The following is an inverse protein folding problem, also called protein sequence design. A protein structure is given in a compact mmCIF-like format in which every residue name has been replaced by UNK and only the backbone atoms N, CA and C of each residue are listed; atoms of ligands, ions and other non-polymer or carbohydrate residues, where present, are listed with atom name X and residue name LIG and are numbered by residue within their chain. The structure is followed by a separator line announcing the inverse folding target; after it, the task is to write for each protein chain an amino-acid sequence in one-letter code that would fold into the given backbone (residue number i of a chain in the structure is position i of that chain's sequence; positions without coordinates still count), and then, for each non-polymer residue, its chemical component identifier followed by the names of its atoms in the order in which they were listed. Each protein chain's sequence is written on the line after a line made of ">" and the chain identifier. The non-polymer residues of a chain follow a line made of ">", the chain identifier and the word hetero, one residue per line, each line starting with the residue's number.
data_IF_130802824042
#
_entry.id   IF_130802824042
#
_cell.length_a   1.000
_cell.length_b   1.000
_cell.length_c   1.000
_cell.angle_alpha   90.00
_cell.angle_beta   90.00
_cell.angle_gamma   90.00
#
_symmetry.space_group_name_H-M   'P 1'
#
loop_
_entity.id
_entity.type
_entity.pdbx_description
1 polymer ?
#
# COMPACT_ATOMS: atom_id res chain seq x y z
N UNK A 1 41.77 41.42 -6.03
CA UNK A 1 40.81 40.53 -5.65
C UNK A 1 40.96 39.61 -6.65
N UNK A 2 40.67 38.03 -6.10
CA UNK A 2 40.16 37.00 -6.86
C UNK A 2 38.61 36.99 -6.57
N UNK A 3 37.82 36.63 -8.12
CA UNK A 3 36.30 36.56 -7.84
C UNK A 3 36.10 34.85 -8.05
N UNK A 4 35.33 35.21 -6.43
CA UNK A 4 34.69 33.60 -6.39
C UNK A 4 34.35 33.32 -7.81
N UNK A 5 34.23 32.08 -8.00
CA UNK A 5 33.33 31.42 -9.11
C UNK A 5 32.63 30.28 -8.86
N UNK A 6 31.17 30.16 -8.70
CA UNK A 6 30.80 28.87 -8.57
C UNK A 6 29.03 28.77 -9.97
N UNK A 7 28.61 28.02 -9.89
CA UNK A 7 27.59 27.76 -10.51
C UNK A 7 26.10 27.50 -10.08
N UNK A 8 26.49 26.68 -8.62
CA UNK A 8 26.00 25.96 -7.74
C UNK A 8 25.79 26.49 -6.41
N UNK A 9 25.10 26.20 -5.55
CA UNK A 9 25.00 26.20 -4.14
C UNK A 9 26.58 25.57 -3.07
N UNK A 10 26.73 24.01 -4.17
CA UNK A 10 27.85 23.65 -3.22
C UNK A 10 28.83 24.19 -3.54
N UNK A 11 28.74 25.41 -4.61
CA UNK A 11 30.51 25.66 -4.87
C UNK A 11 30.74 26.89 -4.30
N UNK A 12 29.84 27.33 -3.74
CA UNK A 12 30.06 28.63 -2.90
C UNK A 12 31.12 28.27 -1.93
N UNK A 13 32.25 29.22 -1.33
CA UNK A 13 33.26 29.23 -0.12
C UNK A 13 32.91 30.18 0.98
N UNK A 14 32.36 29.73 1.87
CA UNK A 14 31.67 30.07 3.40
C UNK A 14 32.70 31.08 3.76
N UNK A 15 34.52 30.85 3.59
CA UNK A 15 34.95 31.34 4.31
C UNK A 15 35.46 32.26 3.12
N UNK A 16 35.20 32.67 2.14
CA UNK A 16 35.22 34.05 1.61
C UNK A 16 34.20 35.18 1.27
N UNK A 17 34.37 36.40 1.43
CA UNK A 17 35.45 37.27 1.07
C UNK A 17 36.42 36.93 2.51
N UNK A 18 38.02 36.86 2.06
CA UNK A 18 38.60 37.25 3.46
C UNK A 18 38.83 38.75 3.95
N UNK A 19 38.39 39.24 4.65
CA UNK A 19 38.24 40.84 4.94
C UNK A 19 39.26 41.97 4.63
N UNK A 20 37.94 42.49 3.91
CA UNK A 20 39.06 43.21 2.81
C UNK A 20 37.97 45.25 3.48
N UNK A 21 37.27 44.99 4.38
CA UNK A 21 36.87 46.79 4.82
C UNK A 21 37.39 46.48 5.95
N UNK A 22 37.01 47.97 6.38
CA UNK A 22 37.68 48.33 7.71
C UNK A 22 36.76 48.35 9.09
N UNK A 23 35.92 47.37 9.10
CA UNK A 23 34.99 47.27 9.89
C UNK A 23 34.02 45.65 10.41
N UNK A 24 34.78 44.93 9.25
CA UNK A 24 34.41 43.56 8.57
C UNK A 24 33.11 43.17 8.81
N UNK A 25 32.46 44.16 9.04
CA UNK A 25 30.65 43.47 8.62
C UNK A 25 29.72 42.83 7.52
N UNK A 26 30.63 43.72 6.28
CA UNK A 26 29.72 43.06 5.04
C UNK A 26 30.35 41.61 4.99
N UNK A 27 31.85 41.14 5.17
CA UNK A 27 32.48 40.18 4.38
C UNK A 27 31.85 39.23 5.67
N UNK A 28 31.24 39.49 7.01
CA UNK A 28 30.88 38.97 7.81
C UNK A 28 29.52 38.31 7.34
N UNK A 29 28.42 39.32 7.11
CA UNK A 29 27.70 38.99 6.71
C UNK A 29 27.07 38.33 5.23
N UNK A 30 28.21 38.18 4.20
CA UNK A 30 28.17 37.54 3.20
C UNK A 30 28.40 36.06 3.61
N UNK A 31 29.43 35.60 4.35
CA UNK A 31 29.88 34.69 5.26
C UNK A 31 28.72 33.59 5.77
N UNK A 32 28.16 34.54 6.00
CA UNK A 32 26.76 34.15 6.94
C UNK A 32 25.97 33.67 6.35
N UNK A 33 25.67 34.39 5.01
CA UNK A 33 24.71 34.34 3.74
C UNK A 33 24.81 33.24 3.13
N UNK A 34 26.32 32.46 2.85
CA UNK A 34 26.57 31.49 2.10
C UNK A 34 26.40 30.20 3.35
N UNK A 35 26.51 30.46 4.45
CA UNK A 35 26.82 29.12 5.71
C UNK A 35 25.25 28.79 5.73
N UNK A 36 24.31 30.08 5.65
CA UNK A 36 22.79 29.24 6.16
C UNK A 36 22.33 28.87 4.57
N UNK A 37 22.85 29.29 3.32
CA UNK A 37 22.51 28.69 2.26
C UNK A 37 22.31 26.99 2.23
N UNK A 38 24.16 27.17 2.62
CA UNK A 38 24.37 25.58 2.30
C UNK A 38 23.91 24.71 3.49
N UNK A 39 23.76 25.37 4.59
CA UNK A 39 23.17 24.48 6.09
C UNK A 39 21.51 23.94 5.50
N UNK A 40 21.08 25.03 5.06
CA UNK A 40 19.54 24.59 4.19
C UNK A 40 18.97 23.73 3.33
N UNK A 41 20.19 23.66 2.39
CA UNK A 41 20.43 22.91 1.06
C UNK A 41 21.47 22.42 1.01
N UNK A 42 21.56 21.32 1.78
CA UNK A 42 23.43 20.74 1.77
C UNK A 42 23.14 19.65 0.66
N UNK A 43 22.61 19.28 -0.22
CA UNK A 43 22.41 18.51 -0.95
C UNK A 43 21.65 19.13 -2.35
N UNK A 44 22.24 20.58 -2.83
CA UNK A 44 22.15 20.77 -4.15
C UNK A 44 22.95 20.89 -4.99
N UNK A 45 23.93 20.30 -5.32
CA UNK A 45 25.17 20.45 -6.16
C UNK A 45 24.73 20.60 -7.99
N UNK A 46 23.62 20.32 -8.08
CA UNK A 46 23.69 20.70 -9.54
C UNK A 46 22.15 21.84 -9.76
N UNK A 47 21.61 21.95 -11.19
CA UNK A 47 20.69 22.86 -11.09
C UNK A 47 19.14 22.04 -10.95
N UNK A 48 18.51 22.68 -9.77
CA UNK A 48 17.12 22.23 -10.06
C UNK A 48 16.47 22.85 -10.84
N UNK A 49 15.67 22.18 -11.73
CA UNK A 49 14.54 22.46 -12.87
C UNK A 49 13.71 22.00 -12.91
N UNK A 50 12.95 21.21 -11.11
CA UNK A 50 11.22 21.14 -11.20
C UNK A 50 10.92 21.61 -11.65
N UNK A 51 9.54 21.57 -12.29
CA UNK A 51 8.39 22.45 -12.26
C UNK A 51 7.59 22.61 -10.86
N UNK A 52 7.07 23.73 -10.59
CA UNK A 52 6.15 23.81 -9.70
C UNK A 52 5.12 22.49 -9.37
N UNK A 53 4.60 21.82 -11.15
CA UNK A 53 3.51 20.75 -10.48
C UNK A 53 4.94 19.93 -10.01
N UNK A 54 6.16 19.41 -10.35
CA UNK A 54 6.72 18.59 -9.93
C UNK A 54 7.21 18.72 -8.49
N UNK A 55 7.26 19.84 -8.09
CA UNK A 55 7.82 20.12 -6.70
C UNK A 55 6.31 20.02 -5.84
N UNK A 56 5.37 20.03 -6.23
CA UNK A 56 3.75 20.04 -5.63
C UNK A 56 3.14 18.46 -5.65
N UNK A 57 3.73 17.22 -6.88
CA UNK A 57 3.88 16.14 -7.02
C UNK A 57 5.02 15.13 -6.11
N UNK A 58 5.75 15.88 -4.89
CA UNK A 58 6.68 15.18 -5.08
C UNK A 58 6.10 14.05 -3.80
N UNK A 59 4.86 13.60 -3.79
CA UNK A 59 4.19 12.67 -2.86
C UNK A 59 3.32 11.79 -3.62
N UNK A 60 2.44 10.57 -3.19
CA UNK A 60 1.65 10.00 -3.18
C UNK A 60 0.40 10.73 -3.91
N UNK A 61 0.00 10.90 -5.02
CA UNK A 61 -0.92 11.36 -5.82
C UNK A 61 -2.39 11.31 -5.25
N UNK A 62 -3.29 12.17 -4.79
CA UNK A 62 -4.33 12.43 -4.31
C UNK A 62 -5.56 11.71 -5.12
N UNK A 63 -5.81 10.50 -3.87
CA UNK A 63 -6.77 9.50 -4.93
C UNK A 63 -6.27 7.61 -5.15
N UNK A 64 -5.34 7.82 -4.63
CA UNK A 64 -4.00 6.96 -4.53
C UNK A 64 -3.79 5.60 -3.45
N UNK A 65 -4.03 4.85 -3.74
CA UNK A 65 -5.12 3.47 -3.10
C UNK A 65 -3.43 3.19 -2.63
N UNK A 66 -3.12 2.48 -1.47
CA UNK A 66 -2.15 1.78 -1.11
C UNK A 66 -2.46 1.04 0.32
N UNK A 67 -1.40 0.02 0.92
CA UNK A 67 -1.54 -0.90 1.75
C UNK A 67 -0.87 -0.51 2.84
N UNK A 68 -1.46 -0.38 3.90
CA UNK A 68 -1.03 0.11 4.88
C UNK A 68 -0.98 -0.87 6.23
N UNK A 69 -0.11 -1.30 6.79
CA UNK A 69 0.56 -2.05 7.93
C UNK A 69 -0.16 -1.49 9.36
N UNK A 70 -0.23 -0.12 9.46
CA UNK A 70 -0.93 0.74 10.54
C UNK A 70 -2.55 0.39 11.07
N UNK A 71 -2.89 0.49 12.12
CA UNK A 71 -4.72 0.75 12.60
C UNK A 71 -5.01 1.80 12.30
N UNK A 72 -4.14 2.97 12.23
CA UNK A 72 -4.72 4.34 12.44
C UNK A 72 -4.12 4.92 11.17
N UNK A 73 -5.10 5.89 9.86
CA UNK A 73 -3.87 6.24 8.64
C UNK A 73 -3.49 7.53 9.10
N UNK A 74 -2.19 7.46 8.77
CA UNK A 74 -1.71 8.90 8.94
C UNK A 74 -2.23 9.98 8.73
N UNK A 75 -1.67 11.14 8.62
CA UNK A 75 -1.97 12.58 8.10
C UNK A 75 -1.73 12.52 6.63
N UNK A 76 -3.14 13.40 5.98
CA UNK A 76 -3.10 13.08 4.63
C UNK A 76 -3.77 11.84 4.08
N UNK A 77 -4.24 10.94 4.73
CA UNK A 77 -4.46 9.70 4.33
C UNK A 77 -6.11 9.50 5.15
N UNK A 78 -6.76 8.43 4.49
CA UNK A 78 -7.88 8.02 5.14
C UNK A 78 -8.45 6.38 4.60
N UNK A 79 -8.77 6.27 5.92
CA UNK A 79 -8.95 4.52 5.71
C UNK A 79 -9.95 4.03 4.16
N UNK A 80 -9.51 3.23 3.42
CA UNK A 80 -10.98 2.89 2.72
C UNK A 80 -12.31 2.01 3.74
N UNK A 81 -13.15 2.33 4.62
CA UNK A 81 -13.25 1.65 5.30
C UNK A 81 -15.25 2.04 4.76
N UNK A 82 -15.37 2.42 3.35
CA UNK A 82 -16.73 2.90 2.36
C UNK A 82 -17.53 4.48 3.54
N UNK A 83 -16.57 4.95 4.24
CA UNK A 83 -17.38 5.81 5.48
C UNK A 83 -17.62 7.04 4.47
N UNK A 84 -18.77 7.73 4.96
CA UNK A 84 -18.86 8.83 4.42
C UNK A 84 -17.85 10.17 4.76
N UNK A 85 -17.66 11.15 3.93
CA UNK A 85 -16.87 12.17 3.90
C UNK A 85 -17.24 13.40 3.68
N UNK A 86 -17.14 15.09 4.36
CA UNK A 86 -17.32 15.74 3.99
C UNK A 86 -16.71 16.94 2.62
N UNK A 87 -17.26 16.90 1.91
CA UNK A 87 -16.26 17.52 0.28
C UNK A 87 -15.81 18.63 0.71
N UNK A 88 -16.56 19.42 1.47
CA UNK A 88 -15.70 20.88 2.20
C UNK A 88 -13.85 20.74 2.99
N UNK A 89 -14.24 19.48 3.34
CA UNK A 89 -13.06 19.28 4.14
C UNK A 89 -12.06 18.02 3.24
N UNK A 90 -12.74 17.79 2.66
CA UNK A 90 -11.56 16.49 1.43
C UNK A 90 -11.91 16.88 -0.05
N UNK A 91 -11.83 18.17 -0.43
CA UNK A 91 -12.12 19.14 -1.39
C UNK A 91 -11.40 18.34 -3.00
N UNK A 92 -9.50 18.02 -2.37
CA UNK A 92 -8.92 17.52 -3.52
C UNK A 92 -9.32 16.04 -3.41
N UNK A 93 -9.80 15.15 -2.49
CA UNK A 93 -10.01 13.72 -2.41
C UNK A 93 -11.43 13.51 -3.64
N UNK A 94 -12.22 14.81 -3.54
CA UNK A 94 -13.67 14.67 -4.14
C UNK A 94 -13.08 15.09 -5.67
N UNK A 95 -12.36 16.12 -6.05
CA UNK A 95 -12.32 16.49 -7.02
C UNK A 95 -11.24 14.99 -7.82
N UNK A 96 -10.65 14.27 -7.37
CA UNK A 96 -9.94 13.24 -7.67
C UNK A 96 -11.07 11.88 -7.76
N UNK A 97 -11.78 11.37 -7.03
CA UNK A 97 -12.60 10.42 -6.47
C UNK A 97 -14.58 10.36 -7.30
N UNK A 98 -14.64 11.60 -6.61
CA UNK A 98 -15.93 12.14 -7.47
C UNK A 98 -17.13 11.22 -6.48
N UNK A 99 -18.21 10.73 -6.41
CA UNK A 99 -19.04 9.82 -6.15
C UNK A 99 -19.18 8.68 -7.24
N UNK A 100 -17.77 8.13 -7.14
CA UNK A 100 -17.67 6.98 -8.14
C UNK A 100 -17.85 5.86 -7.19
N UNK A 101 -17.53 6.09 -5.78
CA UNK A 101 -17.88 5.20 -4.56
C UNK A 101 -18.77 4.85 -3.35
N UNK A 102 -19.56 6.34 -3.90
CA UNK A 102 -21.25 6.79 -3.50
C UNK A 102 -21.58 8.27 -3.18
N UNK A 103 -22.55 8.72 -3.46
CA UNK A 103 -22.80 10.23 -3.43
C UNK A 103 -22.89 10.68 -1.71
N UNK A 104 -22.98 9.99 -0.96
CA UNK A 104 -23.15 10.49 0.31
C UNK A 104 -24.85 10.98 0.08
N UNK A 105 -24.57 11.91 0.91
CA UNK A 105 -26.00 13.02 1.13
C UNK A 105 -26.62 13.42 -0.05
N UNK A 106 -25.72 13.47 -1.62
CA UNK A 106 -26.37 13.78 -2.52
C UNK A 106 -25.33 15.38 -2.90
N UNK A 107 -25.10 16.10 -1.84
CA UNK A 107 -24.92 17.74 -1.54
C UNK A 107 -23.62 17.56 -1.23
N UNK A 108 -23.40 17.50 0.14
CA UNK A 108 -22.00 18.19 0.60
C UNK A 108 -20.93 16.91 1.51
N UNK A 109 -21.43 15.93 0.77
CA UNK A 109 -20.73 14.72 1.38
C UNK A 109 -20.52 13.44 0.01
N UNK A 110 -19.57 12.63 0.15
CA UNK A 110 -19.21 11.57 -0.40
C UNK A 110 -18.49 10.61 0.08
N UNK A 111 -18.70 9.20 -0.61
CA UNK A 111 -17.81 8.27 0.15
C UNK A 111 -17.21 7.51 -0.04
N UNK A 112 -15.71 7.41 0.52
CA UNK A 112 -14.83 6.94 0.03
C UNK A 112 -14.92 5.02 -0.17
N UNK A 113 -13.76 4.45 -1.11
CA UNK A 113 -14.10 3.37 -1.28
C UNK A 113 -14.13 2.49 -0.05
N UNK A 114 -15.08 1.21 -0.34
CA UNK A 114 -14.81 0.04 0.93
C UNK A 114 -13.90 -1.09 0.14
N UNK A 115 -13.14 -0.98 0.85
CA UNK A 115 -12.00 -2.44 0.45
C UNK A 115 -11.76 -3.79 1.69
N UNK A 116 -12.20 -3.54 3.04
CA UNK A 116 -12.46 -4.30 3.89
C UNK A 116 -12.99 -6.23 3.30
N UNK A 117 -11.90 -6.60 3.89
CA UNK A 117 -11.58 -8.16 3.39
C UNK A 117 -12.18 -8.11 1.67
N UNK A 118 -11.94 -7.28 0.78
CA UNK A 118 -11.88 -7.17 -0.27
C UNK A 118 -10.64 -7.42 -1.37
N UNK A 119 -10.36 -8.23 -2.07
CA UNK A 119 -9.38 -8.49 -2.88
C UNK A 119 -9.88 -7.49 -4.01
N UNK A 120 -8.77 -6.84 -4.46
CA UNK A 120 -8.80 -5.54 -5.62
C UNK A 120 -8.34 -6.38 -6.93
N UNK A 121 -9.14 -5.95 -7.78
CA UNK A 121 -9.16 -6.29 -9.22
C UNK A 121 -8.99 -5.22 -10.10
N UNK A 122 -8.48 -5.17 -11.20
CA UNK A 122 -8.13 -3.87 -12.28
C UNK A 122 -9.40 -4.25 -13.08
N UNK A 123 -9.89 -2.83 -13.46
CA UNK A 123 -11.19 -2.18 -14.31
C UNK A 123 -10.91 -2.95 -15.65
N UNK A 124 -11.49 -3.09 -15.96
CA UNK A 124 -12.16 -3.60 -17.21
C UNK A 124 -12.98 -2.79 -18.24
N UNK A 125 -13.23 -3.79 -19.39
CA UNK A 125 -14.83 -3.55 -19.69
C UNK A 125 -16.19 -4.21 -18.83
N UNK A 126 -15.94 -4.95 -18.51
CA UNK A 126 -17.07 -5.55 -17.34
C UNK A 126 -16.49 -5.36 -16.18
N UNK A 127 -15.60 -4.82 -15.70
CA UNK A 127 -15.32 -4.60 -13.94
C UNK A 127 -15.31 -3.21 -14.47
N UNK A 128 -16.22 -2.16 -13.85
CA UNK A 128 -16.24 -0.78 -14.09
C UNK A 128 -15.61 -0.39 -12.33
N UNK A 129 -14.55 1.07 -12.94
CA UNK A 129 -14.56 1.64 -11.27
C UNK A 129 -15.48 1.90 -10.79
N UNK A 130 -15.19 1.45 -8.86
CA UNK A 130 -16.48 1.60 -8.23
C UNK A 130 -17.46 0.69 -8.30
N UNK A 131 -17.52 -0.08 -9.60
CA UNK A 131 -18.21 -1.84 -8.86
C UNK A 131 -17.50 -2.79 -8.03
N UNK A 132 -18.75 -3.47 -7.24
CA UNK A 132 -18.19 -4.28 -6.70
C UNK A 132 -17.71 -5.49 -7.32
N UNK A 133 -16.10 -5.32 -8.44
CA UNK A 133 -16.12 -6.74 -8.29
C UNK A 133 -15.04 -7.74 -7.26
N UNK A 134 -14.94 -6.95 -5.68
CA UNK A 134 -14.09 -7.74 -4.93
C UNK A 134 -15.30 -8.71 -4.57
N UNK A 135 -15.10 -9.93 -3.94
CA UNK A 135 -16.44 -10.89 -2.95
C UNK A 135 -14.84 -11.47 -1.49
N UNK A 136 -15.75 -11.16 -0.40
CA UNK A 136 -15.34 -11.20 0.81
C UNK A 136 -15.53 -12.99 0.80
N UNK A 137 -16.70 -13.71 0.23
CA UNK A 137 -16.85 -15.19 0.19
C UNK A 137 -16.89 -15.83 -0.72
N UNK A 138 -15.82 -16.71 -1.15
CA UNK A 138 -15.29 -17.98 -1.77
C UNK A 138 -16.03 -19.16 -1.80
N UNK A 139 -17.38 -19.38 -2.72
CA UNK A 139 -17.91 -20.69 -2.64
C UNK A 139 -17.32 -21.70 -4.03
N UNK A 140 -18.20 -22.46 -3.91
CA UNK A 140 -17.41 -24.00 -4.68
C UNK A 140 -17.67 -23.64 -6.01
N UNK A 141 -18.71 -22.47 -6.41
CA UNK A 141 -19.43 -21.95 -7.55
C UNK A 141 -18.58 -21.08 -8.47
N UNK A 142 -17.61 -20.87 -7.15
CA UNK A 142 -16.36 -19.89 -7.60
C UNK A 142 -14.73 -20.59 -8.36
N UNK A 143 -14.90 -21.96 -7.69
CA UNK A 143 -13.83 -22.84 -8.48
C UNK A 143 -14.00 -23.39 -9.86
N UNK A 144 -13.60 -23.05 -11.27
CA UNK A 144 -14.12 -23.84 -11.78
C UNK A 144 -14.22 -25.10 -11.82
N UNK A 145 -15.11 -26.20 -12.54
CA UNK A 145 -15.26 -27.55 -12.78
C UNK A 145 -14.20 -27.79 -13.25
N UNK A 146 -13.36 -28.82 -12.48
CA UNK A 146 -12.09 -29.28 -12.91
C UNK A 146 -12.42 -30.95 -12.14
N UNK A 147 -11.31 -31.49 -13.27
CA UNK A 147 -11.36 -33.41 -12.97
C UNK A 147 -10.10 -33.54 -12.89
N UNK A 148 -9.89 -35.06 -12.08
CA UNK A 148 -8.61 -35.08 -11.38
C UNK A 148 -8.61 -36.13 -12.26
N UNK A 149 -7.92 -36.83 -13.17
CA UNK A 149 -7.92 -38.45 -12.94
C UNK A 149 -6.53 -39.06 -12.99
N UNK A 150 -7.45 -40.30 -11.54
CA UNK A 150 -6.21 -41.19 -11.15
C UNK A 150 -6.11 -42.41 -12.19
N UNK A 151 -4.86 -42.47 -12.37
CA UNK A 151 -4.78 -43.79 -13.37
C UNK A 151 -4.65 -44.69 -12.40
N UNK A 152 -5.71 -45.50 -11.49
CA UNK A 152 -5.62 -46.77 -10.73
C UNK A 152 -5.08 -47.52 -11.43
N UNK A 153 -3.93 -48.07 -10.87
CA UNK A 153 -3.52 -49.74 -10.93
C UNK A 153 -4.22 -50.74 -11.67
N UNK A 154 -4.11 -51.33 -11.90
CA UNK A 154 -5.13 -52.47 -12.83
C UNK A 154 -5.62 -53.31 -11.48
N UNK A 155 -7.10 -54.16 -11.47
CA UNK A 155 -7.74 -54.91 -11.16
C UNK A 155 -7.04 -56.05 -10.10
N UNK A 156 -7.47 -55.79 -8.71
CA UNK A 156 -6.70 -56.35 -7.81
C UNK A 156 -7.94 -57.20 -6.95
N UNK A 157 -7.80 -58.70 -6.77
CA UNK A 157 -9.02 -59.73 -5.83
C UNK A 157 -8.61 -59.74 -4.40
N UNK A 158 -9.52 -59.62 -3.29
CA UNK A 158 -9.30 -60.27 -2.50
C UNK A 158 -10.05 -61.59 -2.32
N UNK A 159 -9.45 -62.93 -2.27
CA UNK A 159 -10.20 -64.14 -1.84
C UNK A 159 -9.81 -64.20 0.05
N UNK A 160 -10.98 -64.62 0.24
CA UNK A 160 -11.72 -64.75 1.28
C UNK A 160 -11.62 -66.25 1.86
N UNK A 161 -10.44 -67.01 2.18
CA UNK A 161 -10.79 -68.08 2.35
C UNK A 161 -10.81 -68.83 4.05
N UNK A 162 -12.61 -68.46 3.94
CA UNK A 162 -13.11 -69.04 5.00
C UNK A 162 -12.51 -70.49 5.74
N UNK A 163 -11.77 -70.40 6.69
CA UNK A 163 -11.77 -71.83 7.29
C UNK A 163 -12.75 -71.81 8.60
N UNK A 164 -13.85 -72.67 8.65
CA UNK A 164 -14.53 -73.21 9.36
C UNK A 164 -14.08 -72.91 11.02
N UNK A 165 -14.42 -72.28 11.84
CA UNK A 165 -14.31 -71.87 13.14
C UNK A 165 -15.54 -71.11 13.93
N UNK A 166 -15.75 -71.86 14.15
CA UNK A 166 -16.76 -71.64 15.70
C UNK A 166 -16.23 -71.04 16.77
N UNK A 167 -16.26 -69.49 16.64
CA UNK A 167 -15.81 -68.87 17.69
C UNK A 167 -16.22 -67.47 17.28
N UNK A 168 -17.72 -67.22 18.64
CA UNK A 168 -17.72 -65.59 18.16
C UNK A 168 -16.80 -64.48 19.00
N UNK A 169 -16.02 -63.66 17.89
CA UNK A 169 -15.20 -62.51 18.44
C UNK A 169 -15.12 -61.78 17.46
N UNK A 170 -15.96 -60.08 17.65
CA UNK A 170 -15.26 -59.39 16.31
C UNK A 170 -14.50 -58.57 16.71
N UNK A 171 -13.16 -59.11 15.47
CA UNK A 171 -12.48 -58.27 15.09
C UNK A 171 -12.53 -56.95 14.51
N UNK A 172 -12.95 -55.94 15.38
CA UNK A 172 -12.86 -54.65 15.41
C UNK A 172 -11.65 -54.09 16.13
N UNK A 173 -10.96 -53.54 15.13
CA UNK A 173 -10.51 -52.23 14.86
C UNK A 173 -8.70 -52.15 15.26
N UNK A 174 -8.40 -52.10 13.55
CA UNK A 174 -7.02 -51.72 13.35
C UNK A 174 -6.99 -50.17 13.10
N UNK A 175 -6.94 -49.58 14.59
CA UNK A 175 -6.62 -48.15 14.58
C UNK A 175 -5.14 -47.51 13.66
N UNK A 176 -5.22 -46.99 12.91
CA UNK A 176 -4.35 -46.26 12.25
C UNK A 176 -4.46 -44.75 12.51
N UNK A 177 -3.27 -44.44 13.28
CA UNK A 177 -3.73 -42.88 13.95
C UNK A 177 -3.35 -42.26 12.84
N UNK A 178 -3.41 -41.33 12.47
CA UNK A 178 -3.54 -40.34 11.40
C UNK A 178 -3.33 -38.86 12.22
N UNK A 179 -1.63 -38.99 12.16
CA UNK A 179 -1.35 -37.51 12.69
C UNK A 179 -1.44 -36.25 12.24
N UNK A 180 -2.10 -35.65 12.52
CA UNK A 180 -2.64 -34.20 11.50
C UNK A 180 -2.66 -32.93 12.29
N UNK A 181 -1.25 -33.00 13.15
CA UNK A 181 -0.92 -31.93 13.40
C UNK A 181 0.05 -31.58 12.71
N UNK A 182 -0.24 -30.58 11.60
CA UNK A 182 0.57 -29.23 10.82
C UNK A 182 -0.28 -27.95 11.22
N UNK A 183 -0.63 -27.59 12.14
CA UNK A 183 -1.16 -26.24 12.21
C UNK A 183 -0.39 -25.19 13.01
N UNK A 184 0.85 -24.74 12.34
CA UNK A 184 1.91 -23.87 13.12
C UNK A 184 0.68 -22.36 12.57
N UNK A 185 0.24 -21.75 13.92
CA UNK A 185 -0.91 -20.91 13.78
C UNK A 185 -0.04 -19.46 13.67
N UNK A 186 0.10 -19.20 12.13
CA UNK A 186 0.66 -17.76 12.13
C UNK A 186 -0.22 -16.81 11.80
N UNK A 187 0.27 -16.18 13.15
CA UNK A 187 -0.93 -14.70 12.98
C UNK A 187 -0.76 -13.78 11.55
N UNK A 188 -1.74 -13.98 10.80
CA UNK A 188 -1.53 -13.10 9.32
C UNK A 188 -2.22 -12.08 9.76
N UNK A 189 -2.14 -10.99 10.16
CA UNK A 189 -2.47 -9.49 10.40
C UNK A 189 -2.63 -9.48 8.86
N UNK A 190 -3.72 -8.83 8.42
CA UNK A 190 -4.53 -8.43 7.15
C UNK A 190 -3.62 -6.72 7.51
N UNK A 191 -3.31 -6.53 6.45
CA UNK A 191 -2.54 -4.87 6.33
C UNK A 191 -4.25 -4.23 6.43
N UNK A 192 -4.53 -2.84 6.70
CA UNK A 192 -5.19 -1.76 6.68
C UNK A 192 -5.11 -1.46 4.69
N UNK A 193 -5.97 -0.58 4.63
CA UNK A 193 -5.67 -0.14 3.15
C UNK A 193 -6.65 1.27 3.41
N UNK A 194 -5.11 2.11 2.93
CA UNK A 194 -5.54 3.94 2.50
C UNK A 194 -5.80 4.08 1.58
N UNK A 195 -6.36 5.68 1.47
CA UNK A 195 -6.39 6.74 0.16
C UNK A 195 -5.96 7.59 0.86
N UNK A 196 -4.59 8.41 -0.35
CA UNK A 196 -4.42 9.46 -0.27
C UNK A 196 -5.52 10.41 -0.09
N UNK A 197 -5.74 11.20 0.90
CA UNK A 197 -6.99 12.51 1.04
C UNK A 197 -6.76 13.82 0.87
N UNK A 198 -5.31 14.21 0.44
CA UNK A 198 -5.00 15.43 0.92
C UNK A 198 -5.96 16.38 0.30
N UNK A 199 -5.97 16.68 1.52
CA UNK A 199 -5.79 18.35 1.89
C UNK A 199 -5.01 18.16 3.08
N UNK A 200 -3.81 18.61 2.48
CA UNK A 200 -2.35 18.79 3.45
C UNK A 200 -2.28 20.48 3.50
N UNK A 201 -2.14 20.87 4.85
CA UNK A 201 -1.95 21.71 5.16
C UNK A 201 -0.42 22.78 5.30
#
# INVERSE_FOLDING_TARGET
>A
MALETGSFISDLDETWPLGSDNVSQGDDQIRLIKAVLKSQFPNLDAAVNATPDELNQGGTPTGAVQMFAGVTAPTGYVLCDGRELVRADYADLYIAIGDTWGAGDGSTTFNVPDMQDKATAGVSGSNLLGSDAGKDTWVEADIPSHDHSMNSGGSHSHRINRRNSTAPAPINDIAVDYDTNVGGTYTTGSPEIIIESSGSH
#
